data_IF_527330496080
#
_entry.id   IF_527330496080
#
_cell.length_a   1.000
_cell.length_b   1.000
_cell.length_c   1.000
_cell.angle_alpha   90.00
_cell.angle_beta   90.00
_cell.angle_gamma   90.00
#
_symmetry.space_group_name_H-M   'P 1'
#
loop_
_entity.id
_entity.type
_entity.pdbx_description
1 polymer ?
#
# COMPACT_ATOMS: atom_id res chain seq x y z
N UNK A 1 -21.22 23.43 -7.81
CA UNK A 1 -19.94 22.44 -7.68
C UNK A 1 -18.75 23.46 -8.30
N UNK A 2 -18.14 23.80 -7.39
CA UNK A 2 -16.80 25.36 -7.95
C UNK A 2 -16.03 24.21 -8.31
N UNK A 3 -15.52 24.59 -9.53
CA UNK A 3 -13.51 23.78 -10.12
C UNK A 3 -13.07 24.97 -10.78
N UNK A 4 -12.00 24.48 -11.15
CA UNK A 4 -10.80 24.85 -11.58
C UNK A 4 -11.40 25.59 -13.33
N UNK A 5 -12.14 24.63 -13.83
CA UNK A 5 -12.82 24.92 -14.89
C UNK A 5 -14.31 25.78 -14.60
N UNK A 6 -14.46 26.43 -13.51
CA UNK A 6 -15.54 26.89 -13.26
C UNK A 6 -16.69 26.40 -12.64
N UNK A 7 -18.10 26.55 -12.18
CA UNK A 7 -19.17 26.10 -11.69
C UNK A 7 -19.69 25.33 -12.48
N UNK A 8 -20.34 24.04 -11.97
CA UNK A 8 -21.48 23.30 -12.39
C UNK A 8 -22.62 22.93 -11.31
N UNK A 9 -23.75 23.47 -12.07
CA UNK A 9 -24.99 23.37 -11.49
C UNK A 9 -25.35 22.29 -10.96
N UNK A 10 -25.96 21.39 -9.79
CA UNK A 10 -26.24 20.46 -9.29
C UNK A 10 -27.37 20.15 -8.43
N UNK A 11 -27.98 19.42 -8.20
CA UNK A 11 -29.10 19.43 -7.01
C UNK A 11 -28.51 18.77 -6.06
N UNK A 12 -27.67 17.71 -6.56
CA UNK A 12 -26.72 16.64 -5.74
C UNK A 12 -25.56 16.06 -5.77
N UNK A 13 -24.88 16.17 -4.88
CA UNK A 13 -23.04 15.96 -4.96
C UNK A 13 -22.71 14.67 -4.25
N UNK A 14 -21.89 13.69 -4.47
CA UNK A 14 -21.84 12.57 -3.60
C UNK A 14 -20.12 12.95 -3.87
N UNK A 15 -19.52 12.96 -2.28
CA UNK A 15 -18.29 13.32 -2.51
C UNK A 15 -17.28 11.63 -2.67
N UNK A 16 -16.08 11.59 -3.14
CA UNK A 16 -15.76 10.13 -3.05
C UNK A 16 -14.25 10.34 -3.03
N UNK A 17 -13.94 11.64 -2.88
CA UNK A 17 -12.91 12.17 -2.29
C UNK A 17 -12.20 11.34 -0.88
N UNK A 18 -11.27 11.66 -0.13
CA UNK A 18 -11.00 11.12 1.13
C UNK A 18 -11.75 12.38 2.02
N UNK A 19 -12.54 11.41 3.49
CA UNK A 19 -13.29 12.30 4.40
C UNK A 19 -13.01 13.68 4.79
N UNK A 20 -11.39 13.52 4.86
CA UNK A 20 -10.37 14.73 5.78
C UNK A 20 -10.50 15.95 5.14
N UNK A 21 -10.24 15.28 3.54
CA UNK A 21 -10.07 16.41 2.59
C UNK A 21 -11.26 16.96 2.32
N UNK A 22 -12.45 15.96 2.02
CA UNK A 22 -13.44 16.90 2.06
C UNK A 22 -14.16 17.96 2.64
N UNK A 23 -14.16 17.17 3.98
CA UNK A 23 -14.36 18.61 4.97
C UNK A 23 -13.62 19.66 5.33
N UNK A 24 -12.11 19.39 5.22
CA UNK A 24 -11.19 20.64 5.36
C UNK A 24 -11.03 21.03 4.09
N UNK A 25 -11.24 20.97 3.12
CA UNK A 25 -10.83 21.66 1.78
C UNK A 25 -12.10 21.78 0.92
N UNK A 26 -12.81 21.03 1.30
CA UNK A 26 -14.43 21.01 0.14
C UNK A 26 -15.60 21.85 0.76
N UNK A 27 -15.33 21.67 1.85
CA UNK A 27 -17.27 22.42 2.42
C UNK A 27 -16.17 23.46 3.24
N UNK A 28 -17.02 24.39 3.17
CA UNK A 28 -17.12 25.54 4.39
C UNK A 28 -17.51 25.22 5.73
N UNK A 29 -17.26 26.12 6.50
CA UNK A 29 -16.86 25.36 7.82
C UNK A 29 -18.25 25.31 8.32
N UNK A 30 -18.79 25.78 8.39
CA UNK A 30 -20.65 25.77 8.84
C UNK A 30 -20.78 24.20 8.21
N UNK A 31 -21.28 23.66 7.11
CA UNK A 31 -20.89 22.54 6.53
C UNK A 31 -20.35 21.10 6.96
N UNK A 32 -19.44 21.71 7.82
CA UNK A 32 -18.80 20.48 8.39
C UNK A 32 -19.16 19.91 9.35
N UNK A 33 -19.10 18.58 9.91
CA UNK A 33 -19.51 17.70 10.67
C UNK A 33 -18.51 17.31 11.81
N UNK A 34 -16.96 17.97 11.05
CA UNK A 34 -15.81 17.52 12.23
C UNK A 34 -14.94 18.62 12.19
N UNK A 35 -13.65 19.78 13.11
CA UNK A 35 -13.08 20.21 12.87
C UNK A 35 -11.59 19.53 13.06
N UNK A 36 -10.72 20.25 12.54
CA UNK A 36 -9.65 20.08 12.55
C UNK A 36 -9.26 19.33 13.61
N UNK A 37 -9.60 19.81 15.04
CA UNK A 37 -9.43 19.11 16.19
C UNK A 37 -9.52 17.87 16.62
N UNK A 38 -10.86 16.84 15.75
CA UNK A 38 -10.50 15.84 15.52
C UNK A 38 -10.38 15.47 15.08
N UNK A 39 -9.75 15.52 13.96
CA UNK A 39 -8.99 14.88 11.97
C UNK A 39 -7.64 14.77 12.99
N UNK A 40 -6.86 15.92 13.49
CA UNK A 40 -5.69 15.87 14.32
C UNK A 40 -5.26 14.55 15.22
N UNK A 41 -6.35 14.13 15.68
CA UNK A 41 -6.10 13.32 16.54
C UNK A 41 -6.62 11.52 16.37
N UNK A 42 -6.67 11.38 15.11
CA UNK A 42 -7.10 10.29 14.08
C UNK A 42 -5.61 9.95 13.74
N UNK A 43 -5.61 8.42 14.07
CA UNK A 43 -4.82 7.57 13.58
C UNK A 43 -4.92 7.39 12.43
N UNK A 44 -4.45 7.55 11.25
CA UNK A 44 -4.51 7.45 9.81
C UNK A 44 -4.88 5.77 9.89
N UNK A 45 -4.97 4.98 8.74
CA UNK A 45 -4.94 3.99 8.79
C UNK A 45 -3.19 3.24 7.68
N UNK A 46 -3.05 2.28 7.78
CA UNK A 46 -1.71 1.89 6.92
C UNK A 46 -1.78 2.41 5.42
N UNK A 47 -0.21 2.62 5.19
CA UNK A 47 0.15 2.92 3.86
C UNK A 47 0.52 1.40 3.29
N UNK A 48 1.32 1.31 2.34
CA UNK A 48 1.57 0.19 1.32
C UNK A 48 2.98 0.84 0.36
N UNK A 49 3.78 -0.24 1.18
CA UNK A 49 4.91 -0.06 0.01
C UNK A 49 4.73 -1.40 -0.97
N UNK A 50 4.86 -1.43 -2.30
CA UNK A 50 4.55 -1.96 -3.25
C UNK A 50 5.76 -2.15 -4.11
N UNK A 51 5.66 -3.19 -4.59
CA UNK A 51 7.01 -3.81 -5.33
C UNK A 51 6.06 -4.25 -6.78
N UNK A 52 6.31 -4.04 -7.92
CA UNK A 52 5.71 -4.72 -9.30
C UNK A 52 6.90 -5.17 -10.07
N UNK A 53 7.13 -6.68 -10.26
CA UNK A 53 7.98 -7.40 -10.75
C UNK A 53 7.74 -8.29 -12.05
N UNK A 54 8.27 -8.14 -13.01
CA UNK A 54 7.80 -9.05 -14.14
C UNK A 54 9.43 -9.44 -13.86
N UNK A 55 8.61 -11.23 -13.49
CA UNK A 55 10.47 -12.31 -13.00
C UNK A 55 9.96 -13.20 -15.21
N UNK A 56 10.96 -13.36 -15.14
CA UNK A 56 11.43 -14.31 -16.61
C UNK A 56 11.28 -15.95 -15.38
N UNK A 57 10.47 -16.06 -16.42
CA UNK A 57 10.21 -17.95 -15.63
C UNK A 57 9.15 -18.39 -14.86
N UNK A 58 8.85 -19.42 -14.61
CA UNK A 58 7.98 -19.63 -13.46
C UNK A 58 8.10 -20.01 -12.91
N UNK A 59 7.71 -19.60 -11.15
CA UNK A 59 8.29 -19.74 -9.87
C UNK A 59 7.16 -20.94 -9.37
N UNK A 60 7.45 -22.09 -9.67
CA UNK A 60 6.29 -23.00 -9.11
C UNK A 60 6.00 -23.02 -7.42
N UNK A 61 6.75 -22.38 -7.02
CA UNK A 61 6.70 -22.48 -5.45
C UNK A 61 5.29 -21.38 -5.10
N UNK A 62 5.20 -20.32 -6.18
CA UNK A 62 4.68 -19.53 -5.69
C UNK A 62 3.29 -20.11 -6.09
N UNK A 63 1.48 -19.44 -5.37
CA UNK A 63 0.17 -19.71 -5.44
C UNK A 63 0.01 -18.30 -6.11
N UNK A 64 -1.15 -17.85 -6.87
CA UNK A 64 -1.72 -16.79 -6.80
C UNK A 64 -1.56 -15.59 -5.59
N UNK A 65 -2.33 -16.17 -4.09
CA UNK A 65 -1.82 -15.65 -3.76
C UNK A 65 -1.25 -16.30 -2.05
N UNK A 66 0.03 -15.05 -1.89
CA UNK A 66 1.00 -15.62 -1.00
C UNK A 66 1.16 -14.68 0.21
N UNK A 67 1.13 -15.00 1.31
CA UNK A 67 1.52 -14.56 2.26
C UNK A 67 2.02 -15.05 3.48
N UNK A 68 3.46 -13.97 3.35
CA UNK A 68 4.38 -14.31 4.44
C UNK A 68 4.31 -13.87 5.74
N UNK A 69 4.33 -14.14 7.11
CA UNK A 69 4.29 -14.01 8.38
C UNK A 69 5.57 -14.28 8.69
N UNK A 70 6.31 -13.33 9.51
CA UNK A 70 7.06 -13.37 10.11
C UNK A 70 6.99 -13.78 11.66
N UNK A 71 7.63 -14.25 12.36
CA UNK A 71 7.47 -14.72 13.61
C UNK A 71 6.71 -13.79 14.64
N UNK A 72 7.43 -12.49 14.65
CA UNK A 72 7.01 -11.11 15.12
C UNK A 72 6.04 -10.32 14.53
N UNK A 73 4.80 -11.11 13.73
CA UNK A 73 3.94 -9.84 12.54
C UNK A 73 3.55 -9.57 13.90
N UNK A 74 2.87 -9.24 15.12
CA UNK A 74 2.94 -8.30 16.34
C UNK A 74 3.35 -7.08 16.19
N UNK A 75 4.81 -7.12 16.46
CA UNK A 75 5.21 -6.25 16.59
C UNK A 75 5.51 -5.05 15.23
N UNK A 76 5.40 -5.86 14.02
CA UNK A 76 5.18 -5.61 12.52
C UNK A 76 3.87 -4.05 12.73
N UNK A 77 2.71 -4.96 13.14
CA UNK A 77 1.62 -4.39 13.21
C UNK A 77 1.57 -2.97 13.98
N UNK A 78 2.17 -3.17 15.59
CA UNK A 78 2.56 -2.06 16.75
C UNK A 78 3.44 -1.16 15.79
N UNK A 79 4.40 -1.67 15.14
CA UNK A 79 5.10 -0.51 14.14
C UNK A 79 4.39 0.10 13.32
N UNK A 80 3.42 -0.23 12.80
CA UNK A 80 2.19 0.39 12.07
C UNK A 80 1.39 1.42 12.85
N UNK A 81 0.95 0.70 13.95
CA UNK A 81 -0.11 2.11 14.66
C UNK A 81 0.31 2.71 16.00
N UNK A 82 1.06 2.65 16.40
CA UNK A 82 1.67 2.98 17.72
C UNK A 82 3.00 3.54 17.76
N UNK A 83 3.96 2.85 16.76
CA UNK A 83 5.19 3.68 16.48
C UNK A 83 5.61 3.82 15.19
N UNK A 84 5.22 4.59 14.48
CA UNK A 84 5.09 4.92 12.71
C UNK A 84 6.90 4.57 12.05
N UNK A 85 7.43 3.66 11.95
CA UNK A 85 8.65 3.75 10.57
C UNK A 85 8.14 2.45 10.30
N UNK A 86 9.25 2.40 9.06
CA UNK A 86 9.61 0.69 8.59
C UNK A 86 9.94 -0.05 9.27
N UNK A 87 9.67 -1.05 9.17
CA UNK A 87 9.55 -2.42 10.18
C UNK A 87 10.38 -3.06 10.00
N UNK A 88 11.54 -3.56 10.74
CA UNK A 88 12.93 -4.26 10.97
C UNK A 88 12.73 -5.57 10.38
N UNK A 89 11.27 -6.27 10.44
CA UNK A 89 10.96 -7.83 10.47
C UNK A 89 10.12 -7.77 9.12
N UNK A 90 9.43 -7.32 7.88
CA UNK A 90 8.53 -7.30 6.96
C UNK A 90 7.75 -8.75 7.20
N UNK A 91 6.65 -8.25 7.42
CA UNK A 91 5.71 -9.26 6.73
C UNK A 91 4.59 -8.88 6.13
N UNK A 92 4.75 -9.53 4.48
CA UNK A 92 4.60 -8.67 3.37
C UNK A 92 3.60 -10.40 2.24
N UNK A 93 2.73 -9.73 1.30
CA UNK A 93 1.87 -10.37 0.72
C UNK A 93 2.20 -10.12 -0.64
N UNK A 94 2.30 -11.57 -1.41
CA UNK A 94 3.04 -11.89 -2.62
C UNK A 94 1.65 -12.00 -3.87
N UNK A 95 1.11 -11.27 -4.85
CA UNK A 95 0.33 -11.75 -5.63
C UNK A 95 1.10 -12.09 -6.56
N UNK A 96 0.60 -13.24 -7.43
CA UNK A 96 1.73 -13.89 -8.76
C UNK A 96 0.02 -14.04 -9.58
N UNK A 97 -0.38 -13.38 -10.47
CA UNK A 97 -1.71 -12.93 -11.12
C UNK A 97 -1.64 -13.94 -12.31
N UNK A 98 -0.49 -14.13 -12.95
CA UNK A 98 -0.56 -14.97 -13.68
C UNK A 98 -0.90 -16.60 -13.30
N UNK A 99 -0.75 -16.88 -12.34
CA UNK A 99 -0.99 -17.90 -11.90
C UNK A 99 -2.26 -18.55 -12.11
N UNK A 100 -3.07 -17.78 -12.37
CA UNK A 100 -4.53 -18.15 -12.87
C UNK A 100 -5.15 -17.44 -13.96
N UNK A 101 -4.30 -15.85 -14.70
CA UNK A 101 -4.73 -15.78 -15.47
C UNK A 101 -3.82 -15.43 -16.26
N UNK A 102 -3.95 -15.00 -17.80
CA UNK A 102 -2.95 -14.62 -18.64
C UNK A 102 -2.50 -12.92 -18.32
N UNK A 103 -2.41 -12.67 -17.35
CA UNK A 103 -1.70 -11.19 -17.35
C UNK A 103 0.12 -11.03 -17.60
N UNK A 104 0.69 -12.05 -17.59
CA UNK A 104 1.88 -12.07 -18.26
C UNK A 104 1.90 -12.50 -19.12
N UNK A 105 3.47 -12.07 -20.04
CA UNK A 105 3.92 -12.65 -21.41
C UNK A 105 3.93 -14.19 -21.13
N UNK A 106 4.39 -14.96 -22.15
CA UNK A 106 4.85 -16.38 -22.58
C UNK A 106 5.81 -16.86 -21.85
N UNK A 107 5.31 -17.27 -20.87
CA UNK A 107 6.67 -17.86 -20.15
C UNK A 107 7.35 -17.27 -19.09
N UNK A 108 6.61 -15.74 -19.09
CA UNK A 108 7.06 -14.82 -17.54
C UNK A 108 5.91 -14.85 -16.43
N UNK A 109 6.29 -14.42 -15.09
CA UNK A 109 5.41 -14.01 -14.00
C UNK A 109 4.63 -12.51 -13.95
N UNK A 110 3.61 -12.18 -13.95
CA UNK A 110 3.22 -10.80 -13.17
C UNK A 110 3.18 -11.09 -12.19
N UNK A 111 4.10 -10.24 -10.91
CA UNK A 111 4.12 -10.45 -9.47
C UNK A 111 3.82 -9.51 -8.99
N UNK A 112 2.87 -9.23 -8.33
CA UNK A 112 3.36 -7.82 -6.87
C UNK A 112 3.56 -8.03 -5.43
N UNK A 113 4.66 -6.91 -4.98
CA UNK A 113 4.33 -7.71 -3.42
C UNK A 113 4.06 -6.14 -2.71
N UNK A 114 3.38 -6.40 -1.98
CA UNK A 114 2.73 -5.40 -0.46
C UNK A 114 2.99 -5.89 0.45
N UNK A 115 3.84 -4.54 0.98
CA UNK A 115 4.36 -4.49 1.77
C UNK A 115 3.45 -3.57 3.46
N UNK A 116 2.70 -3.88 4.25
CA UNK A 116 2.06 -2.86 5.05
C UNK A 116 2.94 -1.86 5.48
N UNK A 117 3.01 -0.75 5.94
CA UNK A 117 3.76 0.18 6.36
C UNK A 117 2.83 1.25 7.35
N UNK A 118 3.34 2.43 7.96
CA UNK A 118 2.88 3.31 8.87
C UNK A 118 2.23 4.33 7.49
N UNK A 119 1.63 4.98 7.58
CA UNK A 119 1.15 6.08 6.54
C UNK A 119 2.30 7.21 7.19
N UNK A 120 2.83 8.71 6.47
CA UNK A 120 3.60 9.58 6.37
C UNK A 120 5.30 9.29 7.04
N UNK A 121 5.58 8.28 6.99
CA UNK A 121 6.76 7.53 7.15
C UNK A 121 7.50 8.40 6.26
N UNK A 122 8.92 8.43 6.77
CA UNK A 122 9.88 8.98 5.63
C UNK A 122 10.40 7.71 4.60
N UNK A 123 10.29 7.81 3.26
CA UNK A 123 10.29 6.90 2.22
C UNK A 123 11.08 7.08 1.18
N UNK A 124 12.36 7.68 1.23
CA UNK A 124 12.80 7.99 0.37
C UNK A 124 14.01 6.83 -0.59
N UNK A 125 14.22 7.31 -1.50
CA UNK A 125 14.82 6.12 -2.86
C UNK A 125 15.56 5.15 -2.34
N UNK A 126 16.51 5.73 -1.52
CA UNK A 126 17.16 4.71 -0.61
C UNK A 126 16.38 4.00 0.00
N UNK A 127 15.77 3.90 1.16
CA UNK A 127 15.43 2.95 2.06
C UNK A 127 14.31 2.43 0.94
N UNK A 128 13.72 2.76 -0.01
CA UNK A 128 12.58 1.72 -0.75
C UNK A 128 13.86 1.10 -1.85
N UNK A 129 14.80 1.00 -1.84
CA UNK A 129 16.22 0.04 -2.32
C UNK A 129 16.40 -1.18 -1.47
N UNK A 130 16.78 -0.06 -0.15
CA UNK A 130 17.07 -1.08 0.67
C UNK A 130 16.22 -2.39 1.25
N UNK A 131 14.75 -1.73 1.01
CA UNK A 131 13.60 -2.76 1.22
C UNK A 131 13.23 -3.60 0.05
N UNK A 132 13.48 -2.92 -0.63
CA UNK A 132 13.24 -4.30 -1.88
C UNK A 132 14.39 -4.93 -2.17
N UNK A 133 15.58 -4.59 -1.74
CA UNK A 133 16.39 -6.07 -2.01
C UNK A 133 16.63 -6.59 -0.76
N UNK A 134 15.89 -6.97 0.57
CA UNK A 134 15.68 -7.22 1.47
C UNK A 134 14.43 -8.13 1.35
N UNK A 135 13.86 -7.87 0.62
CA UNK A 135 12.13 -8.56 0.46
C UNK A 135 12.80 -9.52 -0.82
N UNK A 136 13.62 -8.85 -2.06
CA UNK A 136 13.97 -9.74 -2.99
C UNK A 136 14.59 -11.45 -2.33
N UNK A 137 15.75 -10.75 -1.34
CA UNK A 137 16.47 -11.63 -0.82
C UNK A 137 15.59 -12.57 0.15
N UNK A 138 14.89 -12.23 0.81
CA UNK A 138 13.40 -12.84 1.11
C UNK A 138 12.86 -14.30 0.31
N UNK A 139 12.22 -13.32 -0.45
CA UNK A 139 11.86 -14.55 -1.58
C UNK A 139 12.58 -15.07 -2.24
N UNK A 140 14.18 -14.94 -2.60
CA UNK A 140 15.04 -15.69 -3.14
C UNK A 140 14.75 -17.38 -2.27
N UNK A 141 14.96 -16.58 -0.99
CA UNK A 141 15.46 -17.90 0.01
C UNK A 141 14.50 -18.34 0.02
N UNK A 142 13.04 -18.30 0.38
CA UNK A 142 11.60 -19.03 0.25
C UNK A 142 11.26 -19.54 -0.90
N UNK A 143 11.42 -19.43 -1.93
CA UNK A 143 11.05 -19.96 -3.08
C UNK A 143 12.18 -20.76 -4.00
N UNK A 144 13.75 -20.14 -3.67
CA UNK A 144 14.87 -21.42 -4.25
C UNK A 144 15.17 -20.48 -5.93
N UNK A 145 14.61 -19.50 -5.91
CA UNK A 145 14.75 -18.65 -7.33
C UNK A 145 15.50 -17.28 -7.06
N UNK A 146 16.17 -17.13 -8.06
CA UNK A 146 17.09 -15.61 -7.98
C UNK A 146 16.22 -14.34 -8.43
N UNK A 147 16.24 -13.38 -8.17
CA UNK A 147 15.12 -12.14 -8.58
C UNK A 147 15.85 -10.74 -9.17
#
# INVERSE_FOLDING_TARGET
METDKGFIETDIVISNADYHFTEMNLLDNENRSFNEKYWSRKIMGQSAFLLYLEIEGRVDSLLHHNLYLDSDWKEHFDTIFKNPSMPDNPSYYISATSKTDDSAPLGCENVFVLLPVASGIEDNDKIRHDYADEILNHMSKITGYDY
#
